data_IF_481245286825
#
_entry.id   IF_481245286825
#
_cell.length_a   1.000
_cell.length_b   1.000
_cell.length_c   1.000
_cell.angle_alpha   90.00
_cell.angle_beta   90.00
_cell.angle_gamma   90.00
#
_symmetry.space_group_name_H-M   'P 1'
#
loop_
_entity.id
_entity.type
_entity.pdbx_description
1 polymer ?
#
# COMPACT_ATOMS: atom_id res chain seq x y z
N UNK A 1 14.91 98.16 -45.49
CA UNK A 1 15.54 97.95 -45.06
C UNK A 1 16.12 96.76 -43.88
N UNK A 2 16.75 95.72 -44.89
CA UNK A 2 17.33 94.45 -44.16
C UNK A 2 16.78 94.28 -42.84
N UNK A 3 17.79 92.94 -42.39
CA UNK A 3 16.81 92.13 -41.50
C UNK A 3 17.69 91.55 -40.22
N UNK A 4 16.71 90.55 -39.38
CA UNK A 4 17.05 89.84 -38.20
C UNK A 4 15.94 88.90 -37.84
N UNK A 5 15.65 87.87 -38.42
CA UNK A 5 15.53 86.52 -37.56
C UNK A 5 15.65 85.90 -36.18
N UNK A 6 14.70 85.03 -36.07
CA UNK A 6 14.71 84.25 -34.72
C UNK A 6 13.72 84.41 -33.10
N UNK A 7 13.54 83.33 -33.21
CA UNK A 7 13.13 81.92 -32.75
C UNK A 7 12.16 81.35 -32.60
N UNK A 8 10.89 80.38 -32.88
CA UNK A 8 10.18 80.03 -32.53
C UNK A 8 10.06 78.67 -31.71
N UNK A 9 9.81 78.88 -30.46
CA UNK A 9 9.78 76.99 -29.52
C UNK A 9 8.78 76.73 -29.58
N UNK A 10 9.08 75.54 -29.87
CA UNK A 10 8.18 74.28 -29.86
C UNK A 10 8.26 73.13 -28.56
N UNK A 11 7.46 72.93 -27.67
CA UNK A 11 7.50 71.77 -27.10
C UNK A 11 6.87 70.45 -27.67
N UNK A 12 7.99 69.86 -27.47
CA UNK A 12 7.74 67.97 -28.10
C UNK A 12 7.16 67.29 -26.66
N UNK A 13 5.76 67.00 -26.39
CA UNK A 13 5.30 65.87 -25.84
C UNK A 13 5.94 64.49 -26.18
N UNK A 14 6.61 64.11 -25.19
CA UNK A 14 7.25 62.40 -25.19
C UNK A 14 6.06 62.16 -24.60
N UNK A 15 5.39 60.62 -25.73
CA UNK A 15 4.27 59.68 -25.41
C UNK A 15 5.29 58.15 -25.43
N UNK A 16 4.82 58.12 -24.06
CA UNK A 16 5.55 56.31 -23.57
C UNK A 16 4.79 55.61 -23.78
N UNK A 17 5.27 54.61 -24.64
CA UNK A 17 4.21 53.28 -25.29
C UNK A 17 4.43 52.07 -24.88
N UNK A 18 3.41 52.18 -22.80
CA UNK A 18 3.65 50.75 -22.19
C UNK A 18 3.67 49.20 -23.23
N UNK A 19 4.23 48.38 -23.60
CA UNK A 19 4.07 47.03 -24.06
C UNK A 19 4.22 46.15 -22.88
N UNK A 20 3.33 46.02 -22.48
CA UNK A 20 2.60 44.83 -21.78
C UNK A 20 3.37 43.43 -21.99
N UNK A 21 4.36 42.71 -21.66
CA UNK A 21 4.94 41.53 -22.30
C UNK A 21 4.16 40.86 -21.10
N UNK A 22 2.95 39.87 -21.42
CA UNK A 22 2.12 39.07 -21.08
C UNK A 22 2.83 37.93 -21.27
N UNK A 23 3.63 37.47 -20.10
CA UNK A 23 4.08 36.15 -19.74
C UNK A 23 3.25 34.83 -19.51
N UNK A 24 3.12 33.83 -20.16
CA UNK A 24 2.39 32.87 -19.92
C UNK A 24 2.26 32.36 -18.32
N UNK A 25 1.54 32.73 -17.66
CA UNK A 25 2.03 31.86 -16.22
C UNK A 25 1.80 30.42 -16.11
N UNK A 26 2.93 29.33 -16.98
CA UNK A 26 2.53 27.85 -16.42
C UNK A 26 1.94 28.08 -14.76
N UNK A 27 1.12 27.10 -14.84
CA UNK A 27 0.58 26.79 -12.99
C UNK A 27 1.69 25.97 -12.59
N UNK A 28 2.55 26.55 -11.53
CA UNK A 28 3.11 25.88 -10.84
C UNK A 28 2.27 24.63 -10.73
N UNK A 29 2.03 23.53 -11.09
CA UNK A 29 1.56 22.23 -10.32
C UNK A 29 2.17 22.00 -9.48
N UNK A 30 1.52 22.46 -8.06
CA UNK A 30 1.74 22.13 -6.86
C UNK A 30 2.51 20.36 -7.02
N UNK A 31 3.99 19.84 -6.48
CA UNK A 31 4.20 18.87 -6.38
C UNK A 31 3.64 17.87 -5.83
N UNK A 32 3.25 16.75 -6.31
CA UNK A 32 1.89 15.52 -5.79
C UNK A 32 2.66 15.40 -4.42
N UNK A 33 1.93 14.98 -3.32
CA UNK A 33 2.91 14.73 -1.80
C UNK A 33 2.29 13.18 -1.66
N UNK A 34 3.08 12.09 -1.52
CA UNK A 34 2.37 10.79 -0.64
C UNK A 34 2.12 11.12 0.75
N UNK A 35 1.24 10.64 1.54
CA UNK A 35 0.54 11.30 2.46
C UNK A 35 0.32 9.56 3.24
N UNK A 36 0.15 8.85 2.67
CA UNK A 36 0.33 7.45 3.28
C UNK A 36 1.45 6.72 3.01
N UNK A 37 2.53 7.14 3.85
CA UNK A 37 3.82 6.35 4.12
C UNK A 37 4.04 5.34 4.91
N UNK A 38 3.65 4.07 4.42
CA UNK A 38 2.96 2.97 4.47
C UNK A 38 4.21 2.23 5.02
N UNK A 39 3.80 0.95 6.11
CA UNK A 39 4.68 0.11 6.50
C UNK A 39 3.71 -1.18 7.02
N UNK A 40 3.69 -2.80 6.36
CA UNK A 40 2.91 -3.89 6.76
C UNK A 40 3.96 -4.34 7.75
N UNK A 41 3.27 -4.46 8.71
CA UNK A 41 4.50 -4.75 9.71
C UNK A 41 3.61 -6.16 10.64
N UNK A 42 3.16 -6.86 9.85
CA UNK A 42 1.58 -8.01 10.65
C UNK A 42 2.56 -9.25 11.36
N UNK A 43 3.70 -9.85 10.41
CA UNK A 43 4.65 -10.46 11.31
C UNK A 43 5.37 -9.89 12.84
N UNK A 44 5.63 -8.79 12.84
CA UNK A 44 6.59 -8.29 13.61
C UNK A 44 5.92 -8.63 15.27
N UNK A 45 4.65 -9.09 15.80
CA UNK A 45 4.11 -9.39 17.14
C UNK A 45 5.16 -10.94 17.23
N UNK A 46 5.04 -11.66 16.35
CA UNK A 46 5.64 -13.06 16.45
C UNK A 46 6.79 -13.00 16.22
N UNK A 47 7.80 -12.15 15.52
CA UNK A 47 8.97 -11.76 15.87
C UNK A 47 9.44 -11.19 17.33
N UNK A 48 8.38 -10.80 17.81
CA UNK A 48 8.99 -9.83 18.93
C UNK A 48 8.85 -11.19 20.62
N UNK A 49 7.31 -12.18 20.18
CA UNK A 49 7.21 -12.61 20.99
C UNK A 49 8.18 -13.84 21.18
N UNK A 50 9.30 -14.42 19.88
CA UNK A 50 10.13 -14.88 19.85
C UNK A 50 11.51 -14.64 20.33
N UNK A 51 11.68 -13.31 20.44
CA UNK A 51 12.58 -12.55 21.26
C UNK A 51 13.16 -12.16 20.15
N UNK A 52 13.03 -11.66 19.14
CA UNK A 52 13.80 -10.75 17.74
C UNK A 52 13.69 -9.40 18.53
N UNK A 53 15.21 -8.94 18.30
CA UNK A 53 15.43 -7.61 18.23
C UNK A 53 15.66 -6.38 17.40
N UNK A 54 15.72 -5.89 17.14
CA UNK A 54 15.55 -4.51 16.05
C UNK A 54 16.47 -3.33 17.12
N UNK A 55 16.97 -3.00 15.97
CA UNK A 55 18.27 -1.74 16.36
C UNK A 55 18.16 -0.56 14.92
N UNK A 56 18.34 0.06 15.39
CA UNK A 56 18.59 1.85 14.54
C UNK A 56 19.80 1.46 14.40
N UNK A 57 19.69 2.57 13.00
CA UNK A 57 21.32 2.92 12.18
C UNK A 57 22.85 2.63 13.13
N UNK A 58 22.46 3.72 14.51
CA UNK A 58 23.11 3.78 15.35
C UNK A 58 23.21 2.41 16.33
N UNK A 59 22.65 1.01 16.03
CA UNK A 59 23.23 0.04 17.15
C UNK A 59 22.03 0.10 18.16
N UNK A 60 21.41 1.01 18.12
CA UNK A 60 20.73 1.06 19.64
C UNK A 60 19.51 0.29 19.38
N UNK A 61 19.21 -0.71 20.77
CA UNK A 61 17.94 -1.66 20.69
C UNK A 61 17.14 -0.70 20.27
N UNK A 62 15.53 -0.84 19.74
CA UNK A 62 14.45 0.04 19.62
C UNK A 62 12.83 -1.07 19.49
N UNK A 63 11.90 -0.22 19.56
CA UNK A 63 11.17 -1.06 19.17
C UNK A 63 11.10 -0.49 17.49
N UNK A 64 10.23 -1.59 16.61
CA UNK A 64 10.66 -1.75 15.32
C UNK A 64 9.65 -0.22 14.45
N UNK A 65 8.53 -0.06 15.13
CA UNK A 65 7.50 0.95 15.11
C UNK A 65 8.66 1.68 15.41
N UNK A 66 9.19 2.55 15.96
CA UNK A 66 10.07 3.52 16.30
C UNK A 66 10.92 4.01 15.64
N UNK A 67 11.41 2.53 15.33
CA UNK A 67 12.35 2.57 13.96
C UNK A 67 11.59 2.90 13.00
N UNK A 68 10.87 2.24 12.25
CA UNK A 68 10.05 2.86 11.15
C UNK A 68 9.11 4.01 11.08
N UNK A 69 9.01 4.41 12.19
CA UNK A 69 8.28 6.19 12.61
C UNK A 69 9.89 6.95 12.36
N UNK A 70 11.07 7.05 12.79
CA UNK A 70 12.13 7.52 12.60
C UNK A 70 12.46 7.49 11.15
N UNK A 71 12.13 6.79 10.25
CA UNK A 71 12.59 6.31 9.05
C UNK A 71 11.57 7.08 7.70
N UNK A 72 10.18 7.64 8.79
CA UNK A 72 9.23 8.63 7.73
C UNK A 72 8.02 7.47 8.13
N UNK A 73 7.75 6.32 8.27
CA UNK A 73 6.59 5.48 8.14
C UNK A 73 5.81 6.50 9.24
N UNK A 74 4.59 6.85 8.76
CA UNK A 74 3.17 7.51 9.18
C UNK A 74 1.89 6.52 9.28
N UNK A 75 1.90 5.34 8.89
CA UNK A 75 0.92 4.31 8.64
C UNK A 75 1.13 3.15 9.39
N UNK A 76 0.71 2.58 9.57
CA UNK A 76 0.79 0.81 9.86
C UNK A 76 -0.36 -0.73 9.12
N UNK A 77 -0.12 -0.94 7.92
CA UNK A 77 -0.84 -2.33 7.74
C UNK A 77 -1.21 -2.97 8.59
N UNK A 78 -1.77 -4.06 8.53
CA UNK A 78 -2.18 -4.96 9.32
C UNK A 78 -3.20 -6.06 8.61
N UNK A 79 -2.38 -7.18 8.26
CA UNK A 79 -3.73 -8.35 7.14
C UNK A 79 -4.73 -8.80 8.57
N UNK A 80 -5.42 -9.32 8.55
CA UNK A 80 -6.13 -9.96 9.47
C UNK A 80 -7.05 -11.26 8.52
N UNK A 81 -6.43 -12.16 9.20
CA UNK A 81 -7.25 -13.58 8.57
C UNK A 81 -8.85 -13.79 9.57
N UNK A 82 -9.12 -14.65 8.89
CA UNK A 82 -10.69 -15.41 9.71
C UNK A 82 -10.52 -15.75 11.38
N UNK A 83 -9.73 -17.22 10.80
CA UNK A 83 -9.77 -18.48 12.14
C UNK A 83 -7.93 -19.06 11.38
N UNK A 84 -6.97 -18.17 11.32
CA UNK A 84 -5.38 -18.79 11.19
C UNK A 84 -5.27 -20.21 12.40
N UNK A 85 -5.02 -21.46 12.08
CA UNK A 85 -4.38 -22.54 12.80
C UNK A 85 -3.44 -21.98 13.31
N UNK A 86 -2.58 -20.94 12.95
CA UNK A 86 -1.32 -20.30 13.90
C UNK A 86 -1.53 -19.76 14.83
N UNK A 87 -3.01 -18.83 14.79
CA UNK A 87 -3.55 -18.20 15.99
C UNK A 87 -3.03 -16.76 15.97
N UNK A 88 -2.24 -16.45 14.99
CA UNK A 88 -1.82 -15.40 14.45
C UNK A 88 -2.39 -14.21 13.06
N UNK A 89 -2.28 -13.68 13.34
CA UNK A 89 -2.91 -12.83 12.36
C UNK A 89 -4.48 -12.43 12.58
N UNK A 90 -5.17 -12.69 13.36
CA UNK A 90 -6.33 -12.97 13.89
C UNK A 90 -7.16 -11.49 14.23
N UNK A 91 -8.17 -11.48 14.73
CA UNK A 91 -8.93 -10.36 14.89
C UNK A 91 -8.28 -10.18 16.26
N UNK A 92 -7.85 -10.94 17.37
CA UNK A 92 -7.09 -10.49 18.86
C UNK A 92 -5.64 -10.05 18.34
N UNK A 93 -4.87 -10.70 17.45
CA UNK A 93 -3.87 -9.85 17.60
C UNK A 93 -3.96 -8.81 16.69
N UNK A 94 -4.75 -8.93 15.74
CA UNK A 94 -4.89 -7.34 15.19
C UNK A 94 -5.02 -6.17 16.15
N UNK A 95 -6.07 -6.48 17.21
CA UNK A 95 -6.45 -5.40 18.16
C UNK A 95 -5.81 -5.25 19.35
N UNK A 96 -4.59 -6.29 19.54
CA UNK A 96 -3.58 -6.23 20.47
C UNK A 96 -2.49 -5.42 19.78
N UNK A 97 -2.46 -4.91 18.70
CA UNK A 97 -1.11 -4.52 18.08
C UNK A 97 -1.24 -3.00 17.98
N UNK A 98 -2.80 -2.85 17.43
CA UNK A 98 -3.65 -1.59 16.70
C UNK A 98 -3.41 -0.43 18.03
N UNK A 99 -3.22 -1.17 19.12
CA UNK A 99 -2.93 -0.37 20.45
C UNK A 99 -1.59 0.06 20.52
N UNK A 100 -0.52 -0.50 20.28
CA UNK A 100 0.82 -0.13 19.76
C UNK A 100 1.27 0.87 19.06
N UNK A 101 0.47 0.63 17.37
CA UNK A 101 0.52 1.24 16.70
C UNK A 101 -0.07 2.65 17.30
N UNK A 102 -0.93 2.65 17.48
CA UNK A 102 -2.21 3.95 17.46
C UNK A 102 -1.69 4.54 18.65
N UNK A 103 -0.66 4.38 20.05
CA UNK A 103 -0.38 4.84 21.09
C UNK A 103 0.89 5.78 20.35
N UNK A 104 1.23 5.35 19.00
CA UNK A 104 2.68 6.04 18.27
C UNK A 104 2.06 7.43 17.82
N UNK A 105 0.77 7.41 17.71
CA UNK A 105 0.08 8.29 16.41
C UNK A 105 0.36 7.86 15.09
N UNK A 106 0.41 6.90 14.84
CA UNK A 106 0.51 6.05 13.50
C UNK A 106 -0.53 6.10 12.92
N UNK A 107 -1.18 6.07 11.87
CA UNK A 107 -2.40 5.90 11.40
C UNK A 107 -2.39 4.19 10.70
N UNK A 108 -3.69 3.68 10.85
CA UNK A 108 -4.15 2.32 11.20
C UNK A 108 -5.13 1.69 9.51
N UNK A 109 -4.43 0.75 8.43
CA UNK A 109 -4.93 0.08 7.68
C UNK A 109 -5.15 -1.54 8.09
N UNK A 110 -6.29 -1.33 8.00
CA UNK A 110 -7.00 -3.31 8.22
C UNK A 110 -7.04 -3.61 6.94
N UNK A 111 -6.16 -5.05 6.75
CA UNK A 111 -6.05 -5.62 5.89
C UNK A 111 -7.28 -6.92 5.58
N UNK A 112 -8.81 -6.86 5.51
CA UNK A 112 -9.21 -8.20 5.37
C UNK A 112 -8.88 -9.42 4.20
N UNK A 113 -7.82 -10.21 4.27
CA UNK A 113 -8.24 -11.46 3.28
C UNK A 113 -9.43 -12.03 3.26
N UNK A 114 -10.14 -12.27 4.10
CA UNK A 114 -11.45 -13.13 4.42
C UNK A 114 -11.32 -14.52 3.96
N UNK A 115 -9.68 -14.94 4.68
CA UNK A 115 -9.40 -16.47 4.30
C UNK A 115 -8.79 -16.42 5.71
N UNK A 116 -8.52 -17.87 6.13
CA UNK A 116 -8.08 -18.29 7.24
C UNK A 116 -6.52 -18.33 7.04
N UNK A 117 -6.01 -18.06 5.55
CA UNK A 117 -4.84 -18.24 5.45
C UNK A 117 -3.97 -16.73 4.48
N UNK A 118 -3.29 -17.19 3.80
CA UNK A 118 -2.99 -16.23 1.93
C UNK A 118 -4.27 -16.06 1.31
N UNK A 119 -4.41 -14.64 0.98
CA UNK A 119 -5.40 -14.27 0.06
C UNK A 119 -3.99 -13.80 -0.91
N UNK A 120 -3.96 -14.05 -2.29
CA UNK A 120 -3.14 -13.47 -3.83
C UNK A 120 -4.48 -13.87 -4.67
N UNK A 121 -3.30 -13.66 -6.08
CA UNK A 121 -4.28 -14.12 -7.00
C UNK A 121 -4.15 -15.11 -7.60
N UNK A 122 -3.66 -16.04 -7.15
CA UNK A 122 -3.82 -17.85 -7.22
C UNK A 122 -4.59 -18.69 -6.25
N UNK A 123 -4.97 -17.99 -5.16
CA UNK A 123 -5.40 -18.41 -3.57
C UNK A 123 -6.58 -17.53 -3.02
N UNK A 124 -7.99 -17.72 -3.13
CA UNK A 124 -8.91 -16.71 -2.54
C UNK A 124 -9.73 -17.50 -1.84
N UNK A 125 -9.46 -18.46 -0.61
CA UNK A 125 -9.84 -19.79 -0.63
C UNK A 125 -11.09 -18.77 0.98
N UNK A 126 -12.59 -19.60 0.64
CA UNK A 126 -13.33 -19.27 2.16
C UNK A 126 -12.83 -19.67 2.96
N UNK A 127 -12.75 -19.08 4.59
CA UNK A 127 -12.77 -19.76 5.31
C UNK A 127 -13.25 -20.80 5.95
N UNK A 128 -12.94 -21.71 6.71
CA UNK A 128 -13.33 -22.84 6.97
C UNK A 128 -14.66 -22.95 7.47
N UNK A 129 -15.02 -21.98 8.37
CA UNK A 129 -16.53 -21.76 8.59
C UNK A 129 -17.45 -21.14 7.55
N UNK A 130 -17.10 -20.59 6.50
CA UNK A 130 -17.67 -20.10 5.62
C UNK A 130 -17.79 -21.33 4.08
N UNK A 131 -16.96 -22.74 4.70
CA UNK A 131 -16.73 -23.31 3.20
C UNK A 131 -18.22 -24.00 2.50
N UNK A 132 -19.44 -24.20 2.74
CA UNK A 132 -20.59 -24.50 2.72
C UNK A 132 -21.14 -22.98 2.47
N UNK A 133 -21.29 -21.75 2.70
CA UNK A 133 -21.96 -20.55 2.39
C UNK A 133 -21.56 -20.78 1.15
N UNK A 134 -23.24 -20.22 0.51
CA UNK A 134 -23.37 -19.29 -0.60
C UNK A 134 -23.14 -17.89 -0.65
N UNK A 135 -23.47 -17.52 -2.16
CA UNK A 135 -23.37 -16.07 -2.44
C UNK A 135 -23.82 -15.25 -1.64
N UNK A 136 -25.12 -15.31 -0.98
CA UNK A 136 -25.87 -14.59 -0.22
C UNK A 136 -26.27 -14.25 1.27
N UNK A 137 -25.02 -15.99 1.87
CA UNK A 137 -24.60 -15.80 3.38
C UNK A 137 -23.58 -15.33 3.40
N UNK A 138 -22.56 -15.13 2.21
CA UNK A 138 -21.19 -14.99 2.35
C UNK A 138 -21.28 -13.26 2.52
N UNK A 139 -22.37 -12.76 1.72
CA UNK A 139 -22.57 -11.10 1.59
C UNK A 139 -23.14 -10.75 3.50
N UNK A 140 -23.46 -11.67 3.96
CA UNK A 140 -24.15 -11.23 5.37
C UNK A 140 -22.73 -11.56 5.92
N UNK A 141 -22.06 -12.85 6.08
CA UNK A 141 -20.51 -12.85 6.79
C UNK A 141 -19.34 -11.90 6.47
N UNK A 142 -19.17 -11.56 5.24
CA UNK A 142 -18.34 -10.39 5.03
C UNK A 142 -18.44 -8.88 5.74
N UNK A 143 -20.12 -8.81 5.43
CA UNK A 143 -20.81 -7.29 6.60
C UNK A 143 -20.10 -7.58 7.98
N UNK A 144 -20.84 -8.76 8.47
CA UNK A 144 -20.99 -9.22 9.98
C UNK A 144 -19.22 -8.90 10.04
N UNK A 145 -18.14 -9.61 9.46
CA UNK A 145 -16.91 -10.21 10.06
C UNK A 145 -16.01 -8.34 9.82
N UNK A 146 -16.25 -7.82 8.92
CA UNK A 146 -15.94 -6.58 8.87
C UNK A 146 -15.92 -5.37 9.75
N UNK A 147 -17.71 -5.51 9.80
CA UNK A 147 -18.08 -4.80 11.20
C UNK A 147 -18.08 -5.10 12.35
N UNK A 148 -17.43 -6.47 13.04
CA UNK A 148 -16.84 -6.63 14.10
C UNK A 148 -15.89 -6.26 14.35
N UNK A 149 -14.70 -6.22 13.57
CA UNK A 149 -13.48 -6.43 13.53
C UNK A 149 -13.18 -4.58 13.39
N UNK A 150 -13.63 -3.59 12.79
CA UNK A 150 -13.50 -2.67 12.60
C UNK A 150 -13.93 -1.64 14.30
N UNK A 151 -15.70 -1.96 14.34
CA UNK A 151 -16.63 -1.80 15.81
C UNK A 151 -15.76 -2.20 16.83
N UNK A 152 -15.00 -3.37 17.40
CA UNK A 152 -13.70 -3.87 18.26
C UNK A 152 -12.44 -2.80 18.23
N UNK A 153 -12.05 -2.12 17.11
CA UNK A 153 -11.20 -1.49 16.67
C UNK A 153 -11.40 0.14 17.88
N UNK A 154 -12.45 0.49 16.89
CA UNK A 154 -13.04 1.55 17.33
C UNK A 154 -13.67 1.84 18.99
N UNK A 155 -14.33 0.52 19.44
CA UNK A 155 -14.61 0.83 21.07
C UNK A 155 -13.59 0.85 21.75
N UNK A 156 -12.33 0.44 21.23
CA UNK A 156 -10.63 -0.04 22.12
C UNK A 156 -9.62 1.65 22.02
N UNK A 157 -10.78 2.58 21.32
CA UNK A 157 -9.84 3.57 20.79
C UNK A 157 -9.08 3.46 19.80
N UNK A 158 -9.22 2.39 18.81
CA UNK A 158 -8.27 2.33 17.77
C UNK A 158 -8.65 2.51 16.10
N UNK A 159 -9.92 2.96 16.32
CA UNK A 159 -10.44 3.28 15.26
C UNK A 159 -9.71 3.02 14.02
N UNK A 160 -10.00 2.28 12.56
CA UNK A 160 -8.77 2.58 11.79
C UNK A 160 -9.57 3.26 10.97
N UNK A 161 -7.98 4.21 10.29
CA UNK A 161 -7.81 5.28 9.13
C UNK A 161 -8.79 4.89 8.03
N UNK A 162 -8.20 3.37 7.29
CA UNK A 162 -8.52 3.11 6.37
C UNK A 162 -8.72 1.10 6.56
N UNK A 163 -9.30 0.42 5.69
CA UNK A 163 -9.73 -0.45 5.70
C UNK A 163 -9.60 -1.04 4.26
N UNK A 164 -9.05 -2.64 4.04
CA UNK A 164 -8.87 -2.91 2.85
C UNK A 164 -9.49 -4.34 2.34
N UNK A 165 -10.89 -3.99 1.33
CA UNK A 165 -11.70 -5.28 1.87
C UNK A 165 -11.23 -6.23 0.36
N UNK A 166 -10.80 -7.23 1.04
CA UNK A 166 -10.12 -8.33 -0.16
C UNK A 166 -8.75 -8.05 -0.17
N UNK A 167 -7.63 -8.99 0.02
CA UNK A 167 -6.59 -8.64 -0.60
C UNK A 167 -6.11 -9.65 -2.11
N UNK A 168 -5.51 -8.83 -3.25
CA UNK A 168 -4.95 -9.16 -4.20
C UNK A 168 -6.54 -9.70 -4.99
N UNK A 169 -7.35 -9.42 -5.12
CA UNK A 169 -8.82 -9.83 -5.64
C UNK A 169 -9.15 -10.02 -6.99
N UNK A 170 -7.40 -10.05 -7.47
CA UNK A 170 -7.59 -9.74 -9.22
C UNK A 170 -8.74 -10.30 -9.67
N UNK A 171 -9.04 -11.62 -9.45
CA UNK A 171 -10.24 -12.25 -10.17
C UNK A 171 -10.95 -12.41 -9.36
N UNK A 172 -11.40 -11.76 -8.55
CA UNK A 172 -12.34 -11.88 -7.21
C UNK A 172 -12.01 -12.39 -5.35
N UNK A 173 -13.32 -12.77 -5.01
CA UNK A 173 -12.65 -13.37 -3.21
C UNK A 173 -13.44 -14.55 -2.77
N UNK A 174 -13.23 -15.39 -1.84
CA UNK A 174 -14.04 -16.29 -1.43
C UNK A 174 -14.68 -17.01 -2.43
N UNK A 175 -13.45 -17.69 -3.05
CA UNK A 175 -13.58 -18.58 -4.50
C UNK A 175 -14.25 -19.87 -4.14
N UNK A 176 -15.37 -20.51 -4.70
CA UNK A 176 -15.84 -20.14 -6.01
C UNK A 176 -17.24 -19.25 -6.40
N UNK A 177 -17.41 -18.89 -4.96
CA UNK A 177 -18.82 -17.70 -5.18
C UNK A 177 -18.67 -16.47 -5.26
N UNK A 178 -17.29 -16.49 -4.87
CA UNK A 178 -17.17 -14.54 -5.39
C UNK A 178 -16.10 -14.50 -6.32
N UNK A 179 -15.86 -15.73 -7.07
CA UNK A 179 -14.89 -15.27 -8.65
C UNK A 179 -15.64 -14.93 -9.56
N UNK A 180 -14.63 -13.71 -10.72
CA UNK A 180 -15.01 -13.27 -11.63
C UNK A 180 -15.03 -14.48 -12.51
N UNK A 181 -15.99 -14.94 -13.32
CA UNK A 181 -16.13 -15.72 -14.25
C UNK A 181 -16.73 -15.21 -15.17
N UNK A 182 -16.58 -15.87 -16.20
CA UNK A 182 -17.24 -14.87 -18.18
C UNK A 182 -17.40 -13.60 -17.85
N UNK A 183 -17.03 -13.02 -17.29
CA UNK A 183 -16.62 -11.33 -17.27
C UNK A 183 -17.85 -10.69 -16.23
N UNK A 184 -18.43 -11.63 -15.16
CA UNK A 184 -19.93 -11.83 -14.24
C UNK A 184 -18.76 -10.87 -13.01
N UNK A 185 -19.10 -9.70 -12.57
CA UNK A 185 -18.91 -9.40 -11.63
C UNK A 185 -20.14 -9.39 -10.02
N UNK A 186 -21.12 -9.88 -10.35
CA UNK A 186 -22.67 -9.45 -9.69
C UNK A 186 -21.86 -10.18 -8.35
N UNK A 187 -21.43 -11.46 -7.76
CA UNK A 187 -21.21 -11.73 -7.05
C UNK A 187 -20.28 -11.17 -6.11
N UNK A 188 -18.91 -10.76 -6.87
CA UNK A 188 -17.75 -9.82 -6.46
C UNK A 188 -18.34 -8.87 -5.56
N UNK A 189 -19.11 -8.06 -6.56
CA UNK A 189 -20.18 -6.57 -5.96
C UNK A 189 -20.79 -6.74 -5.08
N UNK A 190 -21.31 -7.54 -4.37
CA UNK A 190 -22.26 -8.04 -3.42
C UNK A 190 -21.39 -8.23 -2.36
N UNK A 191 -20.39 -8.65 -2.29
CA UNK A 191 -19.58 -8.92 -1.34
C UNK A 191 -18.60 -7.81 -0.94
N UNK A 192 -18.57 -7.17 -1.70
CA UNK A 192 -17.69 -5.40 -1.75
C UNK A 192 -18.19 -4.46 -1.82
N UNK A 193 -19.48 -4.32 -1.47
CA UNK A 193 -20.72 -3.65 -1.09
C UNK A 193 -20.83 -3.97 0.29
N UNK A 194 -20.92 -5.56 0.46
CA UNK A 194 -21.30 -5.64 1.84
C UNK A 194 -19.90 -5.04 3.19
N UNK A 195 -18.39 -5.35 2.59
CA UNK A 195 -17.46 -4.45 3.36
C UNK A 195 -17.11 -3.29 3.62
N UNK A 196 -17.69 -2.55 1.88
CA UNK A 196 -17.61 -1.09 2.15
C UNK A 196 -19.05 -0.35 3.17
N UNK A 197 -19.86 -1.08 3.44
CA UNK A 197 -21.47 -0.71 4.26
C UNK A 197 -21.45 -1.21 5.74
N UNK A 198 -20.24 -2.30 5.68
CA UNK A 198 -19.94 -2.50 6.85
C UNK A 198 -18.93 -1.99 7.75
N UNK A 199 -17.78 -1.20 7.12
CA UNK A 199 -17.20 -0.17 7.22
C UNK A 199 -17.49 0.91 7.48
N UNK A 200 -18.77 1.45 6.86
CA UNK A 200 -19.18 2.85 6.95
C UNK A 200 -20.55 3.15 8.23
N UNK A 201 -20.46 1.84 8.58
CA UNK A 201 -21.72 1.60 9.26
C UNK A 201 -20.68 1.73 10.52
N UNK A 202 -19.57 1.08 10.87
CA UNK A 202 -18.96 1.43 11.84
C UNK A 202 -18.45 2.35 12.03
N UNK A 203 -17.65 3.04 11.26
CA UNK A 203 -16.96 4.75 11.34
C UNK A 203 -17.45 4.94 10.09
N UNK A 204 -18.10 6.22 9.46
CA UNK A 204 -17.76 6.86 8.24
C UNK A 204 -17.01 7.83 7.90
N UNK A 205 -15.86 7.89 8.43
CA UNK A 205 -14.73 8.67 7.89
C UNK A 205 -13.44 7.48 8.24
N UNK A 206 -13.90 6.26 8.05
CA UNK A 206 -12.81 5.09 7.65
C UNK A 206 -12.73 4.97 6.46
N UNK A 207 -11.38 5.32 5.53
CA UNK A 207 -11.58 4.70 3.78
C UNK A 207 -11.44 3.39 3.61
N UNK A 208 -12.06 3.21 2.82
CA UNK A 208 -12.40 1.80 2.26
C UNK A 208 -11.92 1.62 0.91
N UNK A 209 -10.73 0.65 0.81
CA UNK A 209 -9.56 0.49 -0.16
C UNK A 209 -9.92 -1.09 -0.86
N UNK A 210 -9.87 -0.74 -2.62
CA UNK A 210 -9.65 -2.36 -3.29
C UNK A 210 -8.51 -2.38 -3.94
N UNK A 211 -7.97 -3.47 -3.49
CA UNK A 211 -6.55 -4.06 -3.94
C UNK A 211 -6.33 -4.76 -5.03
N UNK A 212 -5.29 -4.60 -5.90
CA UNK A 212 -5.18 -5.67 -6.98
C UNK A 212 -4.08 -5.68 -7.40
N UNK A 213 -3.04 -6.89 -7.42
CA UNK A 213 -1.78 -6.68 -7.98
C UNK A 213 -1.65 -6.52 -9.77
N UNK A 214 -2.58 -5.45 -10.59
CA UNK A 214 -2.54 -5.27 -11.96
C UNK A 214 -1.64 -4.08 -12.16
N UNK A 215 -0.68 -3.82 -11.43
CA UNK A 215 0.01 -2.51 -12.00
C UNK A 215 1.06 -3.53 -13.11
N UNK A 216 0.83 -3.92 -13.27
CA UNK A 216 1.50 -4.83 -14.99
C UNK A 216 0.66 -3.89 -15.81
N UNK A 217 -0.36 -3.90 -15.98
CA UNK A 217 -1.29 -4.35 -16.81
C UNK A 217 -2.51 -3.20 -17.03
N UNK A 218 -2.27 -2.03 -17.71
CA UNK A 218 -3.70 -1.56 -17.62
C UNK A 218 -4.84 -1.85 -18.03
N UNK A 219 -4.53 -2.84 -19.33
CA UNK A 219 -5.65 -3.88 -19.51
C UNK A 219 -6.29 -4.58 -18.63
N UNK A 220 -5.87 -5.44 -17.42
CA UNK A 220 -6.10 -5.80 -16.34
C UNK A 220 -7.02 -4.95 -15.09
N UNK A 221 -6.01 -4.14 -15.13
CA UNK A 221 -6.52 -2.89 -13.97
C UNK A 221 -8.19 -2.47 -14.34
N UNK A 222 -8.28 -2.17 -15.59
CA UNK A 222 -9.05 -1.45 -16.26
C UNK A 222 -10.41 -2.68 -16.32
N UNK A 223 -10.14 -3.53 -16.30
CA UNK A 223 -11.04 -4.70 -16.78
C UNK A 223 -12.16 -5.33 -15.60
N UNK A 224 -10.70 -5.43 -14.44
CA UNK A 224 -11.30 -5.16 -13.01
C UNK A 224 -12.25 -4.33 -12.48
N UNK A 225 -11.46 -2.88 -12.33
CA UNK A 225 -12.37 -1.83 -11.63
C UNK A 225 -13.32 -1.11 -12.20
N UNK A 226 -13.60 -1.72 -13.99
CA UNK A 226 -14.80 -1.49 -14.65
C UNK A 226 -15.79 -1.93 -14.51
N UNK A 227 -15.52 -3.63 -14.11
CA UNK A 227 -16.24 -4.46 -13.43
C UNK A 227 -16.91 -4.37 -12.65
N UNK A 228 -16.48 -3.80 -11.47
CA UNK A 228 -17.09 -3.27 -9.79
C UNK A 228 -17.46 -1.77 -9.87
N UNK A 229 -17.22 -0.83 -10.69
CA UNK A 229 -17.77 0.21 -11.09
C UNK A 229 -19.30 -0.11 -12.20
N UNK A 230 -19.28 -0.70 -12.86
CA UNK A 230 -20.69 -1.11 -13.57
C UNK A 230 -21.42 -1.55 -13.05
N UNK A 231 -21.97 -2.58 -11.80
CA UNK A 231 -22.29 -3.35 -10.77
C UNK A 231 -22.41 -2.10 -9.45
N UNK A 232 -21.88 -0.98 -9.53
CA UNK A 232 -22.29 0.08 -8.60
C UNK A 232 -21.18 -0.14 -7.21
N UNK A 233 -20.52 -0.82 -6.87
CA UNK A 233 -19.31 -0.99 -6.18
C UNK A 233 -18.88 0.42 -5.94
N UNK A 234 -19.44 0.89 -4.66
CA UNK A 234 -18.37 2.46 -3.60
C UNK A 234 -16.79 1.59 -3.41
N UNK A 235 -15.73 2.93 -3.44
CA UNK A 235 -14.93 2.55 -3.01
C UNK A 235 -13.80 4.32 -2.70
N UNK A 236 -13.00 4.24 -1.89
CA UNK A 236 -12.26 5.38 -1.68
C UNK A 236 -10.80 5.58 -2.12
N UNK A 237 -10.83 4.54 -2.29
CA UNK A 237 -9.53 4.53 -2.60
C UNK A 237 -9.07 3.39 -3.39
N UNK A 238 -8.32 3.57 -4.75
CA UNK A 238 -7.87 2.28 -5.74
C UNK A 238 -6.16 1.57 -5.23
N UNK A 239 -6.27 0.45 -4.98
CA UNK A 239 -4.60 0.26 -4.50
C UNK A 239 -3.93 -1.30 -5.25
N UNK A 240 -2.65 -0.89 -5.22
CA UNK A 240 -2.07 -2.04 -6.31
C UNK A 240 -0.95 -2.43 -5.73
N UNK A 241 -0.47 -3.61 -5.75
CA UNK A 241 0.76 -4.25 -5.48
C UNK A 241 2.07 -3.67 -6.45
N UNK A 242 2.89 -3.06 -6.19
CA UNK A 242 3.96 -3.04 -7.36
C UNK A 242 5.23 -3.82 -6.72
N UNK A 243 5.45 -4.90 -7.42
CA UNK A 243 6.96 -5.51 -7.21
C UNK A 243 7.52 -5.56 -8.78
N UNK A 244 8.68 -4.86 -8.79
CA UNK A 244 9.32 -4.50 -9.98
C UNK A 244 9.85 -6.03 -10.55
N UNK A 245 10.45 -7.48 -9.81
CA UNK A 245 10.19 -8.61 -10.47
C UNK A 245 9.15 -9.29 -11.59
N UNK A 246 7.69 -8.75 -10.65
CA UNK A 246 6.76 -9.25 -11.84
C UNK A 246 5.92 -8.42 -11.87
N UNK A 247 5.81 -6.71 -12.24
CA UNK A 247 5.08 -6.35 -12.27
C UNK A 247 5.29 -4.99 -13.51
N UNK A 248 6.12 -5.31 -14.10
CA UNK A 248 6.64 -4.71 -15.45
C UNK A 248 7.94 -3.33 -14.34
N UNK A 249 7.68 -2.47 -15.82
CA UNK A 249 8.62 -1.10 -15.88
C UNK A 249 8.37 -0.10 -14.57
N UNK A 250 9.06 0.60 -14.16
CA UNK A 250 9.01 1.97 -13.25
C UNK A 250 7.49 2.28 -14.36
N UNK A 251 7.73 2.06 -15.39
CA UNK A 251 6.87 3.53 -16.67
C UNK A 251 5.41 2.50 -16.76
N UNK A 252 5.24 1.30 -16.75
CA UNK A 252 3.82 0.45 -16.33
C UNK A 252 3.44 1.10 -15.14
N UNK A 253 3.98 0.83 -14.26
CA UNK A 253 3.31 1.51 -12.99
C UNK A 253 2.99 3.32 -12.89
N UNK A 254 3.31 3.61 -13.64
CA UNK A 254 3.70 5.29 -13.66
C UNK A 254 1.80 5.34 -14.79
N UNK A 255 2.15 4.81 -15.72
CA UNK A 255 1.24 4.84 -16.73
C UNK A 255 -0.21 4.00 -16.24
N UNK A 256 -0.49 3.32 -15.52
CA UNK A 256 -1.26 2.54 -15.02
C UNK A 256 -2.08 2.99 -13.21
N UNK A 257 -0.97 3.27 -12.91
CA UNK A 257 -1.97 4.90 -11.74
C UNK A 257 -2.55 6.10 -12.46
N UNK A 258 -1.49 6.45 -13.47
CA UNK A 258 -2.57 7.69 -14.00
C UNK A 258 -3.87 7.50 -15.03
N UNK A 259 -4.01 6.12 -15.16
CA UNK A 259 -5.15 5.61 -15.65
C UNK A 259 -5.88 5.57 -14.82
N UNK A 260 -5.98 4.64 -13.96
CA UNK A 260 -7.08 4.30 -12.43
C UNK A 260 -7.36 5.45 -12.24
N UNK A 261 -6.42 6.25 -11.52
CA UNK A 261 -6.63 7.71 -11.11
C UNK A 261 -7.80 8.85 -11.86
N UNK A 262 -7.43 9.06 -13.53
CA UNK A 262 -7.74 10.27 -14.33
C UNK A 262 -9.55 9.23 -14.59
N UNK A 263 -9.55 7.74 -14.65
CA UNK A 263 -10.92 7.20 -15.16
C UNK A 263 -11.45 6.93 -13.83
N UNK A 264 -11.36 6.49 -12.70
CA UNK A 264 -12.41 6.52 -11.99
C UNK A 264 -12.31 7.69 -10.43
N UNK A 265 -11.73 8.43 -10.52
CA UNK A 265 -11.71 9.54 -9.98
C UNK A 265 -11.07 9.16 -8.60
N UNK A 266 -10.45 8.62 -8.17
CA UNK A 266 -9.88 8.48 -6.66
C UNK A 266 -8.42 8.04 -6.68
N UNK A 267 -8.12 8.48 -5.34
CA UNK A 267 -6.79 8.22 -5.06
C UNK A 267 -6.11 7.05 -5.54
N UNK A 268 -4.87 6.82 -5.53
CA UNK A 268 -3.94 5.65 -5.41
C UNK A 268 -3.30 5.28 -4.52
N UNK A 269 -3.29 4.46 -4.14
CA UNK A 269 -1.95 3.97 -3.26
C UNK A 269 -1.71 2.81 -3.61
N UNK A 270 -0.18 2.51 -3.36
CA UNK A 270 0.75 1.08 -3.28
C UNK A 270 0.34 0.72 -2.05
N UNK A 271 0.00 -0.66 -2.27
CA UNK A 271 -0.46 -1.21 -0.54
C UNK A 271 0.91 -2.26 -0.18
N UNK A 272 1.65 -2.47 -1.23
CA UNK A 272 2.82 -3.63 -1.35
C UNK A 272 3.39 -3.50 -2.70
N UNK A 273 4.93 -3.07 -2.11
CA UNK A 273 6.15 -3.25 -2.48
C UNK A 273 7.62 -3.53 -1.65
N UNK A 274 8.57 -4.33 -1.90
CA UNK A 274 9.65 -4.81 -1.23
C UNK A 274 10.33 -4.87 -2.21
N UNK A 275 11.84 -4.71 -1.89
CA UNK A 275 12.95 -5.23 -2.40
C UNK A 275 14.32 -5.79 -1.52
N UNK A 276 14.91 -7.07 -2.52
CA UNK A 276 15.55 -7.73 -1.48
C UNK A 276 16.62 -6.69 -1.19
N UNK A 277 17.61 -6.91 -0.20
CA UNK A 277 19.03 -5.96 0.71
C UNK A 277 20.14 -7.02 0.32
N UNK A 278 19.61 -8.84 -0.02
CA UNK A 278 20.68 -9.52 -0.65
C UNK A 278 20.11 -10.76 -1.39
N UNK A 279 20.85 -11.60 -2.12
CA UNK A 279 20.48 -12.57 -2.59
C UNK A 279 20.95 -14.06 -1.45
N UNK A 280 21.22 -13.55 -0.72
CA UNK A 280 21.85 -14.66 0.45
C UNK A 280 20.00 -15.24 1.03
N UNK A 281 20.38 -16.40 1.54
CA UNK A 281 18.66 -16.66 2.27
C UNK A 281 19.49 -17.37 3.59
N UNK A 282 18.85 -16.79 4.74
CA UNK A 282 18.80 -16.54 6.19
C UNK A 282 18.94 -17.90 6.39
N UNK A 283 17.94 -18.82 6.56
CA UNK A 283 17.59 -20.28 7.27
C UNK A 283 16.84 -21.12 5.87
N UNK A 284 16.77 -22.72 6.33
CA UNK A 284 16.46 -23.79 5.31
C UNK A 284 15.49 -23.21 4.74
N UNK A 285 14.13 -22.17 4.47
CA UNK A 285 13.36 -22.11 3.69
C UNK A 285 13.67 -20.99 2.36
N UNK A 286 13.56 -21.57 0.90
CA UNK A 286 13.93 -20.45 -0.11
C UNK A 286 13.40 -19.08 -0.29
N UNK A 287 13.86 -18.08 -0.03
CA UNK A 287 13.61 -17.06 -0.33
C UNK A 287 12.57 -17.01 -1.98
N UNK A 288 11.79 -16.27 -1.53
CA UNK A 288 10.41 -15.79 -2.99
C UNK A 288 11.24 -15.19 -4.19
N UNK A 289 12.25 -14.22 -3.68
CA UNK A 289 13.00 -13.63 -4.76
C UNK A 289 14.17 -13.81 -4.69
N UNK A 290 14.75 -14.28 -5.52
CA UNK A 290 16.35 -14.70 -5.20
C UNK A 290 17.25 -13.84 -6.92
N UNK A 291 18.86 -13.94 -6.67
CA UNK A 291 19.54 -13.04 -7.84
C UNK A 291 20.17 -12.01 -6.83
N UNK A 292 21.40 -11.88 -7.79
CA UNK A 292 22.17 -10.90 -7.30
C UNK A 292 21.75 -9.21 -8.13
N UNK A 293 20.67 -9.23 -8.65
CA UNK A 293 19.66 -8.25 -9.37
C UNK A 293 18.38 -8.39 -9.82
N UNK A 294 17.48 -8.45 -8.89
CA UNK A 294 16.03 -9.32 -9.22
C UNK A 294 15.56 -8.05 -10.01
N UNK A 295 16.24 -6.84 -10.20
CA UNK A 295 15.48 -6.00 -11.42
C UNK A 295 16.72 -5.43 -11.79
N UNK A 296 16.20 -5.16 -12.94
CA UNK A 296 17.25 -4.11 -13.94
C UNK A 296 18.09 -3.02 -13.50
N UNK A 297 18.98 -2.51 -12.82
CA UNK A 297 19.61 -1.54 -12.40
C UNK A 297 20.08 -1.39 -10.95
N UNK A 298 19.65 -2.54 -10.20
CA UNK A 298 19.44 -2.39 -8.84
C UNK A 298 19.81 -3.80 -7.90
N UNK A 299 21.14 -3.65 -7.44
CA UNK A 299 21.88 -5.01 -6.84
C UNK A 299 20.67 -5.58 -5.86
N UNK A 300 20.77 -6.78 -5.60
CA UNK A 300 20.54 -6.99 -4.19
C UNK A 300 21.65 -6.72 -3.08
N UNK A 301 21.35 -5.22 -2.29
CA UNK A 301 21.97 -4.76 -1.73
C UNK A 301 21.63 -3.73 -0.86
N UNK A 302 22.12 -3.48 0.59
CA UNK A 302 21.36 -1.88 0.94
C UNK A 302 20.92 -0.93 0.43
N UNK A 303 21.58 -0.48 -0.76
CA UNK A 303 22.25 0.72 -1.64
C UNK A 303 20.74 0.29 -2.69
N UNK A 304 21.40 -0.71 -3.37
CA UNK A 304 19.94 -1.06 -4.52
C UNK A 304 18.78 -1.77 -3.53
N UNK A 305 18.50 -1.95 -2.50
CA UNK A 305 16.75 -1.82 -1.74
C UNK A 305 16.42 -0.57 -1.09
N UNK A 306 17.54 0.68 -1.30
CA UNK A 306 17.22 1.62 -0.87
C UNK A 306 17.09 2.69 -2.07
N UNK A 307 17.42 2.74 -3.06
CA UNK A 307 17.36 2.88 -4.56
C UNK A 307 16.03 2.36 -5.08
N UNK A 308 15.67 1.54 -5.10
CA UNK A 308 14.54 0.84 -5.88
C UNK A 308 13.62 1.41 -4.86
N UNK A 309 13.32 1.16 -3.71
CA UNK A 309 12.17 2.06 -3.20
C UNK A 309 11.76 3.47 -3.14
N UNK A 310 12.90 4.21 -3.49
CA UNK A 310 13.14 5.37 -3.53
C UNK A 310 12.49 5.78 -4.49
N UNK A 311 12.53 5.08 -6.05
CA UNK A 311 12.18 5.10 -7.61
C UNK A 311 10.93 4.55 -7.66
N UNK A 312 10.53 3.90 -6.60
CA UNK A 312 9.11 3.14 -6.41
C UNK A 312 8.34 4.58 -6.17
N UNK A 313 8.85 5.13 -5.23
CA UNK A 313 8.24 6.13 -4.48
C UNK A 313 7.97 7.71 -5.60
N UNK A 314 8.99 8.52 -5.95
CA UNK A 314 8.80 9.01 -6.93
C UNK A 314 8.17 8.51 -7.70
N UNK A 315 8.11 7.09 -8.71
CA UNK A 315 7.03 7.19 -9.58
C UNK A 315 5.52 7.27 -9.14
N UNK A 316 5.34 6.57 -8.19
CA UNK A 316 4.20 6.80 -7.40
C UNK A 316 3.63 8.33 -7.43
N UNK A 317 4.65 8.78 -6.58
CA UNK A 317 4.27 10.58 -6.61
C UNK A 317 4.04 11.50 -7.85
N UNK A 318 5.02 10.58 -8.89
CA UNK A 318 4.67 11.61 -10.21
C UNK A 318 3.65 11.47 -10.71
N UNK A 319 3.16 10.39 -11.00
CA UNK A 319 2.17 9.62 -11.60
C UNK A 319 0.84 10.34 -10.43
N UNK A 320 0.81 10.69 -8.99
CA UNK A 320 0.05 11.66 -8.22
C UNK A 320 -1.27 10.37 -7.64
N UNK A 321 -0.05 9.20 -7.23
CA UNK A 321 -0.79 8.32 -5.97
C UNK A 321 -0.32 9.31 -5.16
N UNK A 322 -1.04 8.70 -3.65
CA UNK A 322 -1.07 9.51 -2.37
C UNK A 322 -0.41 8.32 -1.13
N UNK A 323 0.38 7.48 -1.50
CA UNK A 323 0.64 6.52 -0.54
C UNK A 323 1.34 5.40 -1.62
N UNK A 324 2.34 4.60 -0.55
CA UNK A 324 3.30 3.90 -0.57
C UNK A 324 3.42 3.04 0.72
N UNK A 325 3.53 1.45 0.58
CA UNK A 325 3.30 0.67 1.73
C UNK A 325 4.39 -0.67 1.64
N UNK A 326 5.47 0.04 1.89
CA UNK A 326 6.14 -1.10 2.12
C UNK A 326 6.22 -2.56 3.02
N UNK A 327 6.03 -3.92 2.18
CA UNK A 327 5.39 -4.90 2.64
C UNK A 327 6.44 -6.45 3.68
N UNK A 328 6.44 -6.10 5.03
CA UNK A 328 6.93 -6.86 6.14
C UNK A 328 8.29 -6.33 5.73
N UNK A 329 8.57 -4.79 6.34
CA UNK A 329 9.96 -4.34 6.41
C UNK A 329 10.76 -5.29 7.69
N UNK A 330 9.41 -5.34 8.36
CA UNK A 330 10.69 -6.28 9.54
C UNK A 330 10.89 -7.58 9.65
N UNK A 331 10.07 -8.28 8.77
CA UNK A 331 10.03 -9.95 8.73
C UNK A 331 11.29 -10.49 8.75
N UNK A 332 12.53 -10.03 9.43
CA UNK A 332 13.51 -10.99 9.11
C UNK A 332 13.68 -12.21 9.51
N UNK A 333 14.38 -13.09 8.88
CA UNK A 333 14.45 -14.74 9.58
C UNK A 333 14.38 -14.96 11.07
N UNK A 334 13.41 -15.32 12.04
CA UNK A 334 13.68 -15.42 13.16
C UNK A 334 13.28 -16.96 13.09
N UNK A 335 13.33 -18.03 13.95
CA UNK A 335 13.24 -19.73 14.23
C UNK A 335 11.81 -19.36 14.69
N UNK A 336 11.03 -19.83 13.75
CA UNK A 336 9.50 -20.16 14.33
C UNK A 336 8.53 -19.18 13.86
N UNK A 337 9.19 -17.94 12.82
CA UNK A 337 8.55 -17.35 12.04
C UNK A 337 7.85 -17.61 10.75
N UNK A 338 7.65 -18.68 10.62
CA UNK A 338 7.71 -19.24 9.12
C UNK A 338 6.22 -18.69 8.30
N UNK A 339 6.36 -18.71 7.44
CA UNK A 339 5.51 -17.95 6.23
C UNK A 339 4.78 -18.78 5.89
N UNK A 340 4.44 -20.14 6.71
CA UNK A 340 3.13 -20.73 6.13
C UNK A 340 2.32 -21.04 7.69
N UNK A 341 0.85 -20.19 7.98
CA UNK A 341 -0.20 -20.43 8.59
C UNK A 341 -0.23 -21.78 9.39
N UNK A 342 -0.41 -22.52 8.24
CA UNK A 342 -0.51 -24.02 8.82
C UNK A 342 0.73 -24.84 8.94
N UNK A 343 2.29 -24.64 9.08
CA UNK A 343 3.03 -24.53 10.06
C UNK A 343 4.12 -23.75 9.98
N UNK A 344 3.73 -22.60 10.83
CA UNK A 344 4.55 -21.49 11.32
C UNK A 344 5.53 -21.77 12.01
N UNK A 345 5.77 -22.90 12.98
CA UNK A 345 6.78 -23.25 13.95
C UNK A 345 8.02 -23.77 13.21
N UNK A 346 7.37 -24.50 12.27
CA UNK A 346 8.04 -25.53 11.22
C UNK A 346 8.65 -25.14 9.78
N UNK A 347 7.85 -24.29 8.90
CA UNK A 347 8.66 -23.53 8.21
C UNK A 347 9.58 -22.39 8.37
N UNK A 348 10.15 -22.15 7.44
CA UNK A 348 11.20 -20.69 7.77
C UNK A 348 10.66 -19.45 6.67
N UNK A 349 11.29 -18.42 6.68
CA UNK A 349 11.03 -17.24 6.13
C UNK A 349 11.03 -17.27 5.00
N UNK A 350 10.26 -16.71 3.92
CA UNK A 350 10.51 -16.71 2.47
C UNK A 350 10.67 -15.29 2.17
N UNK A 351 10.46 -14.44 3.08
CA UNK A 351 10.75 -13.09 3.08
C UNK A 351 12.11 -12.74 3.58
N UNK A 352 12.89 -13.23 3.71
CA UNK A 352 14.17 -12.76 4.76
C UNK A 352 15.06 -11.56 4.44
N UNK A 353 15.30 -11.83 3.33
CA UNK A 353 16.18 -11.06 2.06
C UNK A 353 15.48 -9.59 1.76
N UNK A 354 14.23 -9.23 2.38
CA UNK A 354 13.60 -8.33 1.28
C UNK A 354 12.60 -7.41 2.38
N UNK A 355 13.14 -8.13 3.91
CA UNK A 355 13.42 -7.00 5.21
C UNK A 355 13.88 -5.82 5.02
N UNK A 356 13.74 -4.66 5.75
CA UNK A 356 14.65 -3.48 5.86
C UNK A 356 15.87 -3.86 7.10
N UNK A 357 15.41 -4.86 7.37
CA UNK A 357 16.34 -4.77 8.73
C UNK A 357 17.22 -6.55 7.89
N UNK A 358 18.51 -6.28 8.74
CA UNK A 358 19.20 -7.87 8.00
C UNK A 358 19.11 -8.29 9.43
N UNK A 359 19.92 -9.69 9.09
CA UNK A 359 19.15 -11.33 10.18
C UNK A 359 20.05 -10.92 11.72
N UNK A 360 20.72 -9.91 11.67
CA UNK A 360 20.87 -9.60 13.30
C UNK A 360 19.64 -8.67 13.34
N UNK A 361 18.76 -7.70 13.00
CA UNK A 361 17.69 -6.97 13.48
C UNK A 361 18.53 -5.50 13.08
N UNK A 362 19.47 -5.29 12.74
CA UNK A 362 20.00 -4.18 12.46
C UNK A 362 19.19 -3.41 11.15
N UNK A 363 18.71 -2.00 11.32
CA UNK A 363 18.11 -1.25 10.05
C UNK A 363 19.14 -0.67 8.14
N UNK A 364 18.31 -1.00 7.70
CA UNK A 364 19.11 -0.25 6.33
C UNK A 364 19.15 1.34 6.61
N UNK A 365 20.35 1.41 6.89
CA UNK A 365 20.32 3.56 7.09
C UNK A 365 19.77 4.34 6.07
N UNK A 366 19.66 3.72 4.56
CA UNK A 366 19.68 4.27 3.39
C UNK A 366 18.22 3.97 3.26
N UNK A 367 17.14 3.10 3.72
CA UNK A 367 16.08 3.39 3.42
C UNK A 367 14.78 4.05 3.82
N UNK A 368 14.21 5.12 3.36
CA UNK A 368 13.54 6.08 4.17
C UNK A 368 12.18 6.44 3.05
N UNK A 369 11.19 6.57 4.15
CA UNK A 369 9.82 7.07 2.94
C UNK A 369 9.64 8.71 3.17
N UNK A 370 9.54 8.51 1.94
CA UNK A 370 9.34 10.25 1.72
C UNK A 370 8.66 10.79 0.92
N UNK A 371 7.60 12.00 1.92
CA UNK A 371 6.64 12.51 1.57
C UNK A 371 6.56 13.09 0.00
#
# INVERSE_FOLDING_TARGET
MTPHRRVLRAWVAALLSLVALLTPLTPASAANTLTMLGADVSSVQRSLDLGARYYDAGGTARDPLDILKGLGVNYVRLRVWNNPVSGWNNKARVLAYARAVKARGLKLMIDFHYSDTWADPGKQYKPAAWANHGIGQLQTDVHNYTYDVCSSLKAQGTTPDSVQIGNEINVGMLWNDGRVVNNDFTNLSLLLKAGYQATKQCNSGTQVIIHTANADSMANARWFYDGIAAKGVQWDLTALSYYCMWHGTLANLYNVITDVRSRYGRPVVLTETAYPFTAANADGEPNSVNGTEPCAGHPASWSGQATEFAWVQNTARDAGAIGVFYWEPTWYAVPGNGWDPANINGTGNQWDNMAIFNWTGRVNPNVRWTP
#
